data_IF_636166945014
#
_entry.id   IF_636166945014
#
_cell.length_a   1.000
_cell.length_b   1.000
_cell.length_c   1.000
_cell.angle_alpha   90.00
_cell.angle_beta   90.00
_cell.angle_gamma   90.00
#
_symmetry.space_group_name_H-M   'P 1'
#
loop_
_entity.id
_entity.type
_entity.pdbx_description
1 polymer ?
#
# COMPACT_ATOMS: atom_id res chain seq x y z
N UNK A 1 30.01 -25.44 1.04
CA UNK A 1 28.04 -25.60 0.76
C UNK A 1 27.30 -24.56 0.31
N UNK A 2 27.81 -23.42 0.73
CA UNK A 2 26.96 -22.06 0.18
C UNK A 2 26.81 -21.81 -1.37
N UNK A 3 28.06 -22.10 -2.26
CA UNK A 3 27.98 -21.89 -3.67
C UNK A 3 27.24 -23.13 -4.23
N UNK A 4 26.79 -24.27 -3.47
CA UNK A 4 26.23 -25.22 -4.12
C UNK A 4 24.72 -25.01 -3.80
N UNK A 5 24.80 -24.49 -2.73
CA UNK A 5 22.94 -23.91 -2.72
C UNK A 5 22.43 -22.93 -3.54
N UNK A 6 23.23 -22.24 -3.96
CA UNK A 6 23.48 -20.24 -4.98
C UNK A 6 22.83 -21.55 -5.93
N UNK A 7 24.19 -21.95 -7.09
CA UNK A 7 23.55 -22.69 -7.79
C UNK A 7 22.25 -23.63 -7.58
N UNK A 8 21.93 -24.53 -6.79
CA UNK A 8 20.65 -25.13 -6.48
C UNK A 8 19.11 -23.92 -6.91
N UNK A 9 19.28 -22.93 -6.64
CA UNK A 9 18.39 -22.15 -6.34
C UNK A 9 18.68 -21.12 -7.95
N UNK A 10 19.59 -20.69 -7.95
CA UNK A 10 19.80 -20.13 -9.65
C UNK A 10 18.87 -21.17 -10.83
N UNK A 11 19.45 -22.95 -10.44
CA UNK A 11 18.83 -23.18 -11.66
C UNK A 11 17.34 -23.60 -11.78
N UNK A 12 16.61 -23.15 -10.08
CA UNK A 12 15.12 -23.49 -10.65
C UNK A 12 14.32 -22.98 -11.48
N UNK A 13 14.09 -23.25 -12.96
CA UNK A 13 13.29 -22.85 -13.75
C UNK A 13 12.05 -21.95 -13.49
N UNK A 14 11.60 -22.43 -12.44
CA UNK A 14 10.57 -21.25 -11.46
C UNK A 14 10.48 -20.35 -10.46
N UNK A 15 11.31 -20.26 -10.57
CA UNK A 15 12.42 -18.79 -10.12
C UNK A 15 12.50 -18.14 -11.11
N UNK A 16 12.97 -18.28 -12.34
CA UNK A 16 12.29 -16.96 -13.91
C UNK A 16 11.49 -16.95 -13.68
N UNK A 17 10.00 -17.98 -13.95
CA UNK A 17 8.93 -17.68 -13.96
C UNK A 17 8.50 -16.65 -12.99
N UNK A 18 8.50 -17.14 -11.71
CA UNK A 18 7.83 -15.87 -10.48
C UNK A 18 8.42 -14.50 -11.16
N UNK A 19 9.69 -14.25 -11.42
CA UNK A 19 10.17 -12.69 -11.80
C UNK A 19 9.40 -12.46 -13.04
N UNK A 20 9.51 -13.39 -14.23
CA UNK A 20 8.21 -12.97 -15.45
C UNK A 20 6.80 -11.99 -15.07
N UNK A 21 6.23 -12.97 -14.43
CA UNK A 21 4.91 -13.13 -13.27
C UNK A 21 4.98 -11.73 -12.80
N UNK A 22 5.87 -11.37 -11.94
CA UNK A 22 5.94 -10.56 -11.07
C UNK A 22 5.87 -9.44 -12.14
N UNK A 23 7.03 -9.12 -13.29
CA UNK A 23 7.12 -8.00 -14.08
C UNK A 23 5.78 -7.83 -14.54
N UNK A 24 5.32 -8.90 -15.22
CA UNK A 24 4.18 -8.77 -15.98
C UNK A 24 2.78 -8.33 -15.11
N UNK A 25 2.72 -8.26 -13.84
CA UNK A 25 1.70 -7.91 -12.17
C UNK A 25 2.42 -6.24 -12.15
N UNK A 26 3.29 -5.80 -12.67
CA UNK A 26 3.34 -4.68 -11.95
C UNK A 26 3.53 -4.02 -13.39
N UNK A 27 3.63 -4.15 -14.47
CA UNK A 27 3.27 -3.63 -15.53
C UNK A 27 1.90 -3.17 -15.85
N UNK A 28 1.50 -4.27 -15.49
CA UNK A 28 -0.13 -4.45 -15.70
C UNK A 28 -1.01 -3.41 -14.76
N UNK A 29 -0.24 -3.73 -13.67
CA UNK A 29 -1.07 -2.58 -12.14
C UNK A 29 -0.56 -1.23 -12.06
N UNK A 30 0.67 -1.33 -12.57
CA UNK A 30 1.14 0.57 -13.33
C UNK A 30 0.24 0.93 -14.49
N UNK A 31 0.23 0.32 -15.39
CA UNK A 31 -0.29 0.88 -16.70
C UNK A 31 -1.65 1.10 -16.38
N UNK A 32 -2.57 0.27 -15.78
CA UNK A 32 -3.65 0.54 -15.47
C UNK A 32 -3.73 2.02 -14.66
N UNK A 33 -3.19 2.14 -13.85
CA UNK A 33 -3.08 3.51 -12.36
C UNK A 33 -3.02 4.68 -13.74
N UNK A 34 -1.69 4.65 -14.58
CA UNK A 34 -1.69 5.59 -14.99
C UNK A 34 -2.56 6.12 -15.70
N UNK A 35 -3.18 5.14 -16.77
CA UNK A 35 -4.46 5.08 -17.69
C UNK A 35 -5.44 5.96 -16.82
N UNK A 36 -5.92 5.43 -15.09
CA UNK A 36 -6.80 5.96 -14.48
C UNK A 36 -6.64 7.49 -14.79
N UNK A 37 -5.09 7.85 -13.99
CA UNK A 37 -5.21 8.85 -13.69
C UNK A 37 -5.09 9.80 -15.12
N UNK A 38 -4.86 10.01 -16.40
CA UNK A 38 -5.11 10.57 -17.51
C UNK A 38 -6.50 10.55 -18.07
N UNK A 39 -7.15 9.70 -17.73
CA UNK A 39 -9.12 9.49 -17.68
C UNK A 39 -9.34 10.71 -16.91
N UNK A 40 -8.66 10.68 -15.31
CA UNK A 40 -9.26 11.49 -14.44
C UNK A 40 -9.06 12.90 -15.10
N UNK A 41 -8.01 13.10 -15.23
CA UNK A 41 -7.71 14.52 -16.12
C UNK A 41 -8.30 14.92 -17.20
N UNK A 42 -9.06 14.20 -18.09
CA UNK A 42 -9.38 14.67 -18.76
C UNK A 42 -10.83 15.05 -18.98
N UNK A 43 -11.57 13.96 -17.94
CA UNK A 43 -13.06 14.09 -17.44
C UNK A 43 -13.20 15.20 -16.72
N UNK A 44 -11.74 16.22 -16.03
CA UNK A 44 -11.90 17.32 -14.96
C UNK A 44 -12.20 18.15 -15.93
N UNK A 45 -11.44 18.47 -17.17
CA UNK A 45 -11.05 19.24 -18.04
C UNK A 45 -12.30 18.95 -18.70
N UNK A 46 -13.32 18.43 -19.63
CA UNK A 46 -14.62 18.40 -20.07
C UNK A 46 -15.30 18.20 -19.18
N UNK A 47 -15.09 18.18 -17.84
CA UNK A 47 -16.12 18.91 -16.94
C UNK A 47 -16.45 20.36 -16.88
N UNK A 48 -15.06 21.19 -16.71
CA UNK A 48 -15.25 22.31 -16.60
C UNK A 48 -15.43 22.77 -18.12
N UNK A 49 -15.06 22.22 -19.38
CA UNK A 49 -15.62 22.83 -20.76
C UNK A 49 -16.97 22.83 -21.02
N UNK A 50 -17.71 22.08 -20.07
CA UNK A 50 -18.91 21.79 -20.16
C UNK A 50 -19.46 23.11 -19.15
N UNK A 51 -19.29 23.30 -17.92
CA UNK A 51 -20.00 24.18 -17.48
C UNK A 51 -19.51 25.20 -18.05
N UNK A 52 -18.39 26.08 -18.80
CA UNK A 52 -18.24 26.92 -19.33
C UNK A 52 -19.03 27.28 -20.54
N UNK A 53 -19.51 26.52 -21.26
CA UNK A 53 -20.97 26.50 -22.01
C UNK A 53 -22.20 26.56 -21.57
N UNK A 54 -22.12 26.07 -20.50
CA UNK A 54 -24.10 25.99 -19.49
C UNK A 54 -23.79 27.61 -19.21
N UNK A 55 -22.64 28.10 -18.07
CA UNK A 55 -22.57 29.30 -18.15
C UNK A 55 -22.72 30.38 -19.09
N UNK A 56 -22.14 30.24 -20.75
CA UNK A 56 -22.32 31.60 -21.61
C UNK A 56 -23.46 31.19 -21.95
N UNK A 57 -24.71 30.44 -21.81
CA UNK A 57 -26.11 29.72 -22.49
C UNK A 57 -26.86 30.45 -21.31
N UNK A 58 -26.41 29.90 -19.74
CA UNK A 58 -27.27 30.92 -18.97
C UNK A 58 -27.12 32.69 -19.01
N UNK A 59 -25.46 33.14 -19.23
CA UNK A 59 -25.27 34.78 -19.44
C UNK A 59 -26.21 35.16 -20.34
N UNK A 60 -26.20 34.44 -21.99
CA UNK A 60 -27.05 34.57 -22.78
C UNK A 60 -28.54 34.85 -22.56
N UNK A 61 -29.19 33.88 -21.83
CA UNK A 61 -30.36 33.66 -21.41
C UNK A 61 -30.77 35.13 -20.33
N UNK A 62 -30.31 35.56 -19.41
CA UNK A 62 -30.00 37.04 -18.78
C UNK A 62 -30.27 37.68 -19.75
N UNK A 63 -29.60 37.73 -20.46
CA UNK A 63 -29.37 38.84 -21.49
C UNK A 63 -30.65 39.15 -21.94
N UNK A 64 -30.94 38.02 -22.32
CA UNK A 64 -32.49 38.00 -23.11
C UNK A 64 -33.68 38.53 -22.39
N UNK A 65 -33.27 37.90 -21.40
CA UNK A 65 -34.14 38.45 -20.16
C UNK A 65 -34.53 39.63 -20.20
N UNK A 66 -33.57 40.41 -19.42
CA UNK A 66 -33.22 42.25 -19.62
C UNK A 66 -33.94 42.56 -20.64
N UNK A 67 -34.05 42.07 -21.76
CA UNK A 67 -34.51 43.10 -23.14
C UNK A 67 -35.99 43.13 -22.98
N UNK A 68 -36.57 41.91 -22.28
CA UNK A 68 -37.97 42.58 -22.29
C UNK A 68 -38.96 43.07 -21.26
N UNK A 69 -39.74 44.07 -21.53
CA UNK A 69 -40.64 45.19 -20.75
C UNK A 69 -41.26 44.69 -19.56
N UNK A 70 -41.36 43.42 -19.09
CA UNK A 70 -42.44 42.78 -18.61
C UNK A 70 -42.02 42.17 -17.04
N UNK A 71 -40.25 42.82 -16.15
CA UNK A 71 -39.37 41.90 -15.63
C UNK A 71 -39.63 42.82 -14.30
N UNK A 72 -39.53 42.65 -13.28
CA UNK A 72 -39.97 43.25 -12.29
C UNK A 72 -38.65 43.82 -11.30
N UNK A 73 -38.07 45.15 -11.12
CA UNK A 73 -36.97 45.51 -10.83
C UNK A 73 -36.31 44.93 -9.79
N UNK A 74 -36.74 43.79 -8.70
CA UNK A 74 -36.00 42.85 -7.97
C UNK A 74 -35.25 42.06 -9.19
N UNK A 75 -36.05 41.62 -9.86
CA UNK A 75 -35.36 40.43 -10.90
C UNK A 75 -34.14 41.17 -11.64
N UNK A 76 -34.42 42.70 -11.81
CA UNK A 76 -33.56 43.06 -13.17
C UNK A 76 -32.33 43.24 -11.96
N UNK A 77 -32.31 43.75 -10.60
CA UNK A 77 -31.06 43.65 -10.30
C UNK A 77 -30.26 42.55 -9.65
N UNK A 78 -31.22 41.41 -9.70
CA UNK A 78 -30.64 39.38 -9.55
C UNK A 78 -29.99 39.76 -10.51
N UNK A 79 -30.42 39.63 -12.06
CA UNK A 79 -30.22 39.64 -13.08
C UNK A 79 -28.52 40.19 -13.59
N UNK A 80 -28.59 41.29 -12.98
CA UNK A 80 -27.51 41.92 -13.19
C UNK A 80 -26.29 41.71 -12.42
N UNK A 81 -26.37 41.17 -10.91
CA UNK A 81 -25.61 40.83 -10.70
C UNK A 81 -24.85 39.19 -10.77
N UNK A 82 -26.08 38.39 -11.09
CA UNK A 82 -25.51 36.85 -11.99
C UNK A 82 -24.76 37.62 -13.15
N UNK A 83 -25.31 38.68 -13.93
CA UNK A 83 -24.24 38.70 -15.44
C UNK A 83 -22.67 39.47 -14.72
N UNK A 84 -22.61 39.98 -13.16
CA UNK A 84 -21.66 40.49 -13.08
C UNK A 84 -20.52 38.95 -12.60
N UNK A 85 -21.19 37.73 -12.39
CA UNK A 85 -20.59 36.50 -11.14
C UNK A 85 -20.39 36.04 -12.68
N UNK A 86 -21.22 35.19 -13.18
CA UNK A 86 -21.05 34.19 -14.55
C UNK A 86 -19.71 34.71 -15.17
N UNK A 87 -19.49 35.77 -15.83
CA UNK A 87 -17.70 35.42 -16.13
C UNK A 87 -16.86 35.47 -15.35
N UNK A 88 -17.15 35.48 -14.32
CA UNK A 88 -15.73 35.14 -13.23
C UNK A 88 -15.82 33.64 -12.99
N UNK A 89 -16.87 33.08 -12.99
CA UNK A 89 -16.79 31.54 -12.94
C UNK A 89 -16.36 31.08 -14.42
N UNK A 90 -16.78 31.57 -15.41
CA UNK A 90 -16.13 31.14 -16.48
C UNK A 90 -14.46 31.35 -16.78
N UNK A 91 -14.34 32.17 -16.58
CA UNK A 91 -12.30 32.48 -16.39
C UNK A 91 -12.16 31.79 -15.19
N UNK A 92 -12.17 31.94 -13.91
CA UNK A 92 -11.86 30.60 -12.95
C UNK A 92 -12.09 29.25 -13.75
N UNK A 93 -12.80 28.91 -14.50
CA UNK A 93 -12.95 27.47 -15.13
C UNK A 93 -11.69 27.22 -16.17
N UNK A 94 -11.94 28.40 -16.94
CA UNK A 94 -10.29 28.42 -17.96
C UNK A 94 -9.05 28.44 -17.14
N UNK A 95 -8.93 28.85 -16.27
CA UNK A 95 -7.36 29.03 -15.35
C UNK A 95 -7.51 27.69 -14.75
N UNK A 96 -8.68 27.00 -14.21
CA UNK A 96 -8.76 25.68 -13.66
C UNK A 96 -7.88 24.81 -14.82
N UNK A 97 -8.44 24.86 -16.15
CA UNK A 97 -8.28 23.72 -17.32
C UNK A 97 -6.93 23.91 -17.58
N UNK A 98 -6.31 24.95 -17.90
CA UNK A 98 -4.31 25.81 -18.24
C UNK A 98 -4.06 25.10 -16.78
N UNK A 99 -4.57 25.31 -15.47
CA UNK A 99 -3.87 24.92 -14.72
C UNK A 99 -3.17 23.24 -14.38
N UNK A 100 -4.31 22.45 -15.20
CA UNK A 100 -4.22 21.26 -15.04
C UNK A 100 -3.37 20.48 -16.62
N UNK A 101 -3.27 21.22 -17.46
CA UNK A 101 -2.56 21.50 -18.84
C UNK A 101 -1.05 21.77 -18.48
N UNK A 102 -1.14 22.76 -17.62
CA UNK A 102 0.46 23.38 -17.29
C UNK A 102 1.26 23.14 -16.27
N UNK A 103 0.54 21.54 -15.47
CA UNK A 103 0.60 21.20 -14.41
C UNK A 103 0.83 22.31 -12.88
N UNK A 104 0.55 23.11 -13.05
CA UNK A 104 0.21 24.38 -11.89
C UNK A 104 -0.36 23.92 -10.55
N UNK A 105 0.37 23.36 -9.80
CA UNK A 105 0.02 22.58 -8.42
C UNK A 105 -0.56 23.63 -7.52
N UNK A 106 -0.01 24.50 -7.37
CA UNK A 106 -0.25 25.46 -6.62
C UNK A 106 -1.35 26.27 -6.54
N UNK A 107 -1.81 26.91 -8.24
CA UNK A 107 -3.28 27.26 -8.29
C UNK A 107 -3.95 26.01 -7.64
N UNK A 108 -4.40 24.61 -8.34
CA UNK A 108 -4.66 23.66 -7.97
C UNK A 108 -5.18 23.39 -6.50
N UNK A 109 -4.16 23.37 -5.51
CA UNK A 109 -3.92 23.29 -4.27
C UNK A 109 -5.35 24.81 -3.58
N UNK A 110 -4.84 25.70 -3.79
CA UNK A 110 -5.79 26.53 -3.72
C UNK A 110 -6.96 27.10 -4.16
N UNK A 111 -7.69 26.22 -5.15
CA UNK A 111 -8.74 26.20 -5.43
C UNK A 111 -9.20 25.06 -4.80
N UNK A 112 -8.65 23.86 -4.17
CA UNK A 112 -9.50 22.96 -3.75
C UNK A 112 -9.11 23.33 -2.09
N UNK A 113 -8.56 24.48 -1.28
CA UNK A 113 -9.06 24.87 -0.07
C UNK A 113 -10.19 25.56 0.32
N UNK A 114 -10.38 26.17 -1.01
CA UNK A 114 -11.85 27.27 -1.10
C UNK A 114 -12.80 26.01 -0.35
N UNK A 115 -12.91 24.52 -0.91
CA UNK A 115 -14.00 23.75 -0.76
C UNK A 115 -13.75 23.05 0.49
N UNK A 116 -12.91 23.05 1.48
CA UNK A 116 -12.81 22.33 3.06
C UNK A 116 -12.83 23.32 4.00
N UNK A 117 -13.23 24.84 3.83
CA UNK A 117 -13.56 25.36 4.95
C UNK A 117 -14.75 26.22 4.62
N UNK A 118 -15.45 26.63 5.38
CA UNK A 118 -16.39 27.50 5.30
C UNK A 118 -16.05 29.00 5.59
N UNK A 119 -16.76 29.99 5.21
CA UNK A 119 -16.18 31.19 5.56
C UNK A 119 -15.85 31.58 6.61
N UNK A 120 -16.51 31.17 7.71
CA UNK A 120 -16.08 31.40 8.71
C UNK A 120 -14.81 30.87 9.46
N UNK A 121 -14.36 30.02 8.18
CA UNK A 121 -12.72 29.37 8.73
C UNK A 121 -13.14 28.08 9.73
N UNK A 122 -13.99 27.40 9.77
CA UNK A 122 -13.78 26.42 9.74
C UNK A 122 -14.09 24.81 9.17
N UNK A 123 -13.69 23.74 10.02
CA UNK A 123 -14.01 22.57 8.43
C UNK A 123 -15.28 22.97 7.65
N UNK A 124 -15.57 22.63 6.23
CA UNK A 124 -17.07 22.48 5.99
C UNK A 124 -17.44 21.49 6.21
N UNK A 125 -18.62 21.09 6.50
CA UNK A 125 -19.86 19.73 6.49
C UNK A 125 -19.76 19.22 5.17
N UNK A 126 -18.94 17.78 4.89
CA UNK A 126 -19.42 17.68 3.46
C UNK A 126 -19.71 16.43 3.28
N UNK A 127 -21.33 16.33 2.49
CA UNK A 127 -22.12 15.24 2.03
C UNK A 127 -21.82 14.65 0.73
N UNK A 128 -22.07 13.30 0.91
CA UNK A 128 -21.54 12.71 -0.48
C UNK A 128 -23.09 11.91 -0.62
N UNK A 129 -23.13 11.90 -1.97
CA UNK A 129 -24.22 11.34 -2.30
C UNK A 129 -25.77 11.89 -1.52
N UNK A 130 -26.76 10.68 -1.38
CA UNK A 130 -27.81 11.21 -0.49
C UNK A 130 -27.80 11.03 1.16
N UNK A 131 -27.09 10.79 1.69
CA UNK A 131 -27.14 10.88 2.99
C UNK A 131 -25.52 10.68 3.80
N UNK A 132 -24.19 10.70 2.99
CA UNK A 132 -23.28 10.05 3.73
C UNK A 132 -22.06 11.19 4.21
N UNK A 133 -22.34 11.72 5.55
CA UNK A 133 -21.66 12.75 6.16
C UNK A 133 -19.96 12.58 5.96
N UNK A 134 -19.16 13.04 5.89
CA UNK A 134 -17.56 12.15 5.68
C UNK A 134 -17.01 13.02 7.23
N UNK A 135 -16.21 12.35 7.58
CA UNK A 135 -15.96 12.56 9.09
C UNK A 135 -14.96 13.97 9.16
N UNK A 136 -15.18 14.57 10.02
CA UNK A 136 -14.77 16.18 9.97
C UNK A 136 -12.73 15.50 10.26
N UNK A 137 -12.46 14.75 10.70
CA UNK A 137 -11.52 14.40 10.93
C UNK A 137 -10.90 14.42 9.70
N UNK A 138 -11.49 13.54 8.66
CA UNK A 138 -11.28 13.70 6.87
C UNK A 138 -10.75 14.45 6.58
N UNK A 139 -11.68 15.48 6.46
CA UNK A 139 -11.54 16.84 5.85
C UNK A 139 -10.02 17.52 6.49
N UNK A 140 -9.90 17.92 8.04
CA UNK A 140 -8.68 17.79 8.66
C UNK A 140 -7.53 17.31 7.84
N UNK A 141 -7.50 16.17 7.61
CA UNK A 141 -6.44 15.53 7.47
C UNK A 141 -6.21 15.59 6.04
N UNK A 142 -7.29 16.05 5.32
CA UNK A 142 -7.14 16.35 3.77
C UNK A 142 -6.71 17.81 3.57
N UNK A 143 -6.71 19.01 3.94
CA UNK A 143 -6.74 20.07 4.41
C UNK A 143 -5.14 19.76 4.95
N UNK A 144 -4.96 19.09 5.70
CA UNK A 144 -3.26 19.20 6.60
C UNK A 144 -2.31 18.16 5.52
N UNK A 145 -2.88 17.71 4.75
CA UNK A 145 -2.29 16.46 3.63
C UNK A 145 -1.85 17.72 2.08
N UNK A 146 -3.03 19.02 1.89
CA UNK A 146 -2.54 19.30 1.04
C UNK A 146 -1.91 20.70 1.07
N UNK A 147 -1.83 21.03 2.36
CA UNK A 147 -1.21 22.06 2.68
C UNK A 147 0.27 21.49 2.81
N UNK A 148 0.69 20.67 3.08
CA UNK A 148 1.97 19.78 3.39
C UNK A 148 2.38 19.91 1.55
N UNK A 149 1.64 19.45 0.52
CA UNK A 149 1.95 19.27 -0.75
C UNK A 149 2.65 20.88 -1.21
N UNK A 150 1.87 21.37 -0.94
CA UNK A 150 1.73 23.03 -1.27
C UNK A 150 2.88 23.65 -0.95
N UNK A 151 3.17 23.09 -0.14
CA UNK A 151 4.10 24.07 1.08
C UNK A 151 6.05 23.11 0.85
N UNK A 152 5.73 21.80 0.38
CA UNK A 152 6.89 21.46 -0.58
C UNK A 152 7.24 21.58 -1.91
N UNK A 153 6.18 21.99 -2.67
CA UNK A 153 6.41 22.19 -3.83
C UNK A 153 6.48 20.98 -4.93
N UNK A 154 5.31 19.67 -3.94
CA UNK A 154 4.74 18.41 -4.27
C UNK A 154 4.08 17.92 -5.42
N UNK A 155 3.78 17.78 -6.33
CA UNK A 155 2.23 17.44 -7.52
C UNK A 155 1.60 16.14 -6.84
N UNK A 156 0.51 15.98 -7.37
CA UNK A 156 -0.58 14.98 -6.93
C UNK A 156 -1.10 14.55 -8.57
N UNK A 157 -2.36 14.06 -8.19
CA UNK A 157 -3.79 13.76 -8.58
C UNK A 157 -4.68 14.62 -8.72
N UNK A 158 -5.67 14.50 -9.94
CA UNK A 158 -6.77 14.81 -9.26
C UNK A 158 -7.87 13.34 -9.42
N UNK A 159 -8.55 13.59 -8.27
CA UNK A 159 -9.30 15.16 -7.57
C UNK A 159 -8.85 15.68 -6.27
N UNK A 160 -8.50 16.62 -5.99
CA UNK A 160 -7.91 17.05 -5.10
C UNK A 160 -8.99 17.15 -3.93
N UNK A 161 -10.71 16.63 -4.03
CA UNK A 161 -10.93 16.72 -3.08
C UNK A 161 -10.96 16.21 -1.62
N UNK A 162 -11.16 15.00 -1.60
CA UNK A 162 -11.37 14.59 -0.27
C UNK A 162 -9.85 13.18 -0.35
N UNK A 163 -9.21 12.80 0.92
CA UNK A 163 -8.63 11.92 0.84
C UNK A 163 -9.30 10.60 2.14
N UNK A 164 -10.00 9.86 1.29
CA UNK A 164 -10.42 8.56 2.43
C UNK A 164 -9.19 8.51 3.70
N UNK A 165 -9.59 8.32 4.62
CA UNK A 165 -9.20 7.75 5.93
C UNK A 165 -9.80 6.78 6.49
N UNK A 166 -9.24 6.03 7.90
CA UNK A 166 -9.84 5.19 8.37
C UNK A 166 -10.85 5.26 9.59
N UNK A 167 -10.82 6.63 9.78
CA UNK A 167 -12.18 7.43 10.42
C UNK A 167 -14.09 6.91 9.53
N UNK A 168 -13.45 7.49 8.09
CA UNK A 168 -14.79 6.97 7.57
C UNK A 168 -15.78 5.22 7.22
N UNK A 169 -16.60 5.18 7.98
CA UNK A 169 -17.08 4.13 8.09
C UNK A 169 -18.70 4.32 7.32
N UNK A 170 -18.40 3.62 5.85
CA UNK A 170 -19.86 3.99 5.07
C UNK A 170 -20.03 2.45 6.32
N UNK A 171 -21.55 2.72 5.73
CA UNK A 171 -22.52 1.70 6.83
C UNK A 171 -23.22 0.78 5.07
N UNK A 172 -23.22 1.56 4.33
CA UNK A 172 -23.63 0.74 2.77
C UNK A 172 -22.96 0.49 1.69
N UNK A 173 -22.76 -0.44 0.60
CA UNK A 173 -21.88 -0.68 -0.39
C UNK A 173 -22.11 0.52 -1.32
N UNK A 174 -23.13 1.31 -1.19
CA UNK A 174 -24.01 2.53 -1.90
C UNK A 174 -22.60 4.01 -1.61
N UNK A 175 -23.11 3.70 -0.09
CA UNK A 175 -22.00 4.91 0.82
C UNK A 175 -20.23 4.89 0.45
N UNK A 176 -20.07 3.22 0.20
CA UNK A 176 -18.81 2.75 -0.26
C UNK A 176 -18.07 3.30 -0.86
N UNK A 177 -19.27 2.90 -2.43
CA UNK A 177 -19.11 3.57 -3.50
C UNK A 177 -19.07 4.83 -3.73
N UNK A 178 -20.29 5.74 -2.98
CA UNK A 178 -20.05 7.07 -3.57
C UNK A 178 -18.57 7.71 -2.67
N UNK A 179 -18.49 7.66 -1.58
CA UNK A 179 -17.28 7.71 -0.85
C UNK A 179 -15.99 7.75 -1.85
N UNK A 180 -15.73 6.37 -2.38
CA UNK A 180 -14.76 5.50 -2.82
C UNK A 180 -14.33 6.70 -4.43
N UNK A 181 -15.66 7.38 -4.95
CA UNK A 181 -15.87 7.88 -6.23
C UNK A 181 -15.31 9.18 -6.06
N UNK A 182 -15.41 10.23 -4.78
CA UNK A 182 -15.35 11.42 -4.28
C UNK A 182 -13.89 11.37 -3.39
N UNK A 183 -13.47 10.16 -3.03
CA UNK A 183 -12.27 10.06 -2.34
C UNK A 183 -10.99 9.51 -2.42
N UNK A 184 -10.81 9.66 -3.82
CA UNK A 184 -9.68 8.80 -4.62
C UNK A 184 -8.63 9.10 -3.89
N UNK A 185 -7.94 8.48 -3.61
CA UNK A 185 -5.95 8.74 -3.14
C UNK A 185 -6.00 9.26 -4.26
N UNK A 186 -4.79 10.51 -4.26
CA UNK A 186 -4.50 11.71 -4.96
C UNK A 186 -3.26 12.06 -5.37
N UNK A 187 -2.31 10.99 -4.63
CA UNK A 187 -0.57 10.74 -4.98
C UNK A 187 -0.40 10.44 -5.61
N UNK A 188 0.47 10.66 -6.43
CA UNK A 188 1.27 10.18 -7.63
C UNK A 188 2.36 9.34 -7.55
N UNK A 189 3.09 8.76 -8.44
CA UNK A 189 4.75 8.42 -8.67
C UNK A 189 4.95 7.17 -7.46
N UNK A 190 6.49 6.94 -8.15
CA UNK A 190 7.17 5.53 -7.56
C UNK A 190 7.19 5.33 -6.39
N UNK A 191 7.14 6.58 -4.95
CA UNK A 191 6.95 6.28 -3.60
C UNK A 191 5.62 6.10 -3.16
N UNK A 192 5.17 6.36 -4.00
CA UNK A 192 3.47 6.38 -3.26
C UNK A 192 2.85 4.59 -4.19
N UNK A 193 3.48 4.39 -4.98
CA UNK A 193 2.80 3.02 -5.64
C UNK A 193 4.33 1.98 -4.88
N UNK A 194 5.31 2.51 -4.75
CA UNK A 194 5.96 1.27 -3.67
C UNK A 194 5.04 1.16 -2.47
N UNK A 195 4.29 2.26 -2.14
CA UNK A 195 3.84 2.05 -0.41
C UNK A 195 2.58 1.29 -0.50
N UNK A 196 1.60 1.72 -1.47
CA UNK A 196 0.13 1.09 -1.90
C UNK A 196 0.71 -0.53 -2.12
N UNK A 197 1.98 -0.75 -3.01
CA UNK A 197 2.42 -2.00 -2.50
C UNK A 197 2.83 -2.74 -1.20
N UNK A 198 3.48 -1.99 -0.61
CA UNK A 198 3.07 -2.97 1.15
C UNK A 198 2.08 -2.74 2.09
N UNK A 199 1.63 -1.73 1.39
CA UNK A 199 0.27 -1.95 1.94
C UNK A 199 -1.21 -2.92 1.99
N UNK A 200 -0.87 -3.62 0.88
CA UNK A 200 -1.30 -4.57 -0.07
C UNK A 200 -1.19 -5.95 -0.20
N UNK A 201 -1.76 -6.98 -1.04
CA UNK A 201 -1.77 -8.32 -1.21
C UNK A 201 -0.16 -8.99 -1.46
N UNK A 202 1.21 -8.03 -1.39
CA UNK A 202 1.85 -8.78 -1.97
C UNK A 202 2.85 -9.39 -1.35
N UNK A 203 2.72 -9.32 0.40
CA UNK A 203 3.33 -10.10 1.04
C UNK A 203 3.18 -11.82 1.06
N UNK A 204 1.53 -11.54 0.42
CA UNK A 204 1.27 -13.06 -0.05
C UNK A 204 2.03 -13.58 -1.32
N UNK A 205 2.32 -12.76 -2.28
CA UNK A 205 3.00 -13.40 -3.31
C UNK A 205 4.54 -13.62 -2.93
N UNK A 206 5.01 -12.93 -1.80
CA UNK A 206 6.46 -12.84 -1.55
C UNK A 206 6.58 -14.42 -0.90
N UNK A 207 5.08 -14.76 -0.02
CA UNK A 207 5.42 -15.66 1.12
C UNK A 207 4.94 -17.37 0.32
N UNK A 208 3.74 -16.72 -0.84
CA UNK A 208 4.27 -18.16 -1.55
C UNK A 208 5.52 -18.16 -2.81
N UNK A 209 6.35 -16.99 -3.03
CA UNK A 209 7.25 -17.67 -3.30
C UNK A 209 8.23 -17.96 -2.86
N UNK A 210 8.81 -17.30 -1.33
CA UNK A 210 9.35 -18.11 -0.23
C UNK A 210 8.92 -19.82 0.35
N UNK A 211 7.91 -19.79 0.17
CA UNK A 211 7.40 -21.14 0.43
C UNK A 211 7.69 -22.51 -0.49
N UNK A 212 6.97 -22.21 -1.98
CA UNK A 212 7.40 -22.68 -3.16
C UNK A 212 9.31 -23.31 -2.86
N UNK A 213 9.98 -22.31 -3.22
CA UNK A 213 10.95 -22.26 -3.61
C UNK A 213 12.13 -22.49 -2.44
N UNK A 214 11.69 -22.70 -0.98
CA UNK A 214 12.44 -22.60 0.56
C UNK A 214 11.86 -24.11 0.48
N UNK A 215 10.25 -24.51 0.78
CA UNK A 215 9.89 -25.75 0.79
C UNK A 215 10.48 -26.87 -0.16
N UNK A 216 10.77 -26.95 -1.22
CA UNK A 216 11.12 -27.61 -2.14
C UNK A 216 12.59 -27.52 -2.17
N UNK A 217 13.61 -26.65 -1.62
CA UNK A 217 15.35 -26.59 -1.29
C UNK A 217 15.19 -27.44 0.13
N UNK A 218 14.75 -27.40 1.38
CA UNK A 218 14.52 -27.66 2.41
C UNK A 218 13.79 -29.07 2.21
N UNK A 219 13.19 -29.50 1.62
CA UNK A 219 12.69 -31.10 1.84
C UNK A 219 13.68 -31.64 0.97
N UNK A 220 14.38 -31.59 0.06
CA UNK A 220 15.47 -31.80 -1.17
C UNK A 220 16.95 -31.74 0.35
N UNK A 221 17.11 -31.27 1.12
CA UNK A 221 18.01 -31.42 2.25
C UNK A 221 17.79 -32.20 2.72
N UNK A 222 16.78 -32.65 3.60
CA UNK A 222 15.95 -33.82 4.16
C UNK A 222 15.92 -35.29 3.31
N UNK A 223 16.00 -35.09 1.96
CA UNK A 223 15.82 -36.41 1.31
C UNK A 223 17.08 -37.42 1.45
N UNK A 224 17.24 -38.23 2.22
CA UNK A 224 17.92 -39.06 1.65
C UNK A 224 18.64 -40.10 0.34
N UNK A 225 17.89 -39.43 -0.88
CA UNK A 225 17.94 -39.70 -2.18
C UNK A 225 18.48 -39.22 -2.96
N UNK A 226 18.94 -37.75 -2.23
CA UNK A 226 19.26 -36.61 -2.96
C UNK A 226 20.95 -36.94 -3.30
N UNK A 227 21.45 -37.12 -4.33
CA UNK A 227 22.77 -37.89 -4.44
C UNK A 227 23.88 -36.70 -3.84
N UNK A 228 23.60 -35.57 -4.19
CA UNK A 228 23.99 -34.61 -3.76
C UNK A 228 24.27 -34.63 -2.29
N UNK A 229 23.47 -35.03 -1.20
CA UNK A 229 23.58 -34.52 -0.04
C UNK A 229 24.30 -35.90 0.46
N UNK A 230 23.77 -37.26 -0.22
CA UNK A 230 24.50 -38.29 0.23
C UNK A 230 25.98 -38.10 -0.66
N UNK A 231 26.67 -37.50 -1.43
CA UNK A 231 27.75 -36.85 -1.41
C UNK A 231 28.24 -36.49 0.12
N UNK A 232 27.91 -35.33 0.18
CA UNK A 232 28.40 -34.55 1.08
C UNK A 232 28.03 -35.31 2.62
N UNK A 233 27.59 -36.30 2.59
CA UNK A 233 27.73 -37.20 3.85
C UNK A 233 28.70 -38.07 3.89
N UNK A 234 29.05 -38.81 2.64
CA UNK A 234 29.84 -39.51 2.73
C UNK A 234 31.51 -39.09 2.47
N UNK A 235 31.36 -37.54 2.53
CA UNK A 235 32.40 -36.76 2.70
C UNK A 235 32.84 -36.63 3.90
N UNK A 236 32.21 -36.93 4.82
CA UNK A 236 32.55 -36.75 6.09
C UNK A 236 31.62 -35.20 7.05
N UNK A 237 30.78 -34.74 5.61
CA UNK A 237 30.30 -33.42 6.45
C UNK A 237 29.11 -34.06 7.39
N UNK A 238 28.78 -33.26 8.70
CA UNK A 238 27.16 -33.60 9.57
C UNK A 238 26.24 -33.27 9.45
N UNK A 239 25.12 -33.62 9.70
CA UNK A 239 24.04 -33.21 9.58
C UNK A 239 23.81 -31.68 9.54
N UNK A 240 24.25 -31.57 11.05
CA UNK A 240 23.63 -30.09 11.79
C UNK A 240 25.27 -29.31 10.76
N UNK A 241 25.77 -29.40 10.30
CA UNK A 241 26.58 -28.40 9.43
C UNK A 241 25.66 -28.12 8.04
N UNK A 242 25.62 -29.28 7.20
CA UNK A 242 24.58 -29.40 6.07
C UNK A 242 23.11 -28.04 6.41
N UNK A 243 22.66 -28.48 7.65
CA UNK A 243 21.37 -27.85 8.08
C UNK A 243 21.99 -26.22 8.28
N UNK A 244 22.88 -26.00 8.97
CA UNK A 244 22.94 -24.92 8.86
C UNK A 244 23.75 -23.46 8.52
N UNK A 245 24.37 -24.72 7.20
CA UNK A 245 24.78 -24.09 6.16
C UNK A 245 23.91 -23.70 5.14
N UNK A 246 22.48 -24.40 4.90
CA UNK A 246 20.96 -24.48 4.41
C UNK A 246 20.62 -23.51 5.20
N UNK A 247 20.11 -22.86 6.24
CA UNK A 247 19.47 -21.80 6.83
C UNK A 247 20.30 -20.55 6.91
N UNK A 248 21.73 -20.46 7.05
CA UNK A 248 22.76 -18.98 6.31
C UNK A 248 22.58 -18.88 4.84
N UNK A 249 22.42 -19.75 4.22
CA UNK A 249 22.25 -19.41 2.76
C UNK A 249 21.19 -18.97 2.43
N UNK A 250 19.50 -19.83 3.10
CA UNK A 250 18.59 -19.60 3.05
C UNK A 250 17.91 -18.42 3.02
N UNK A 251 18.17 -17.67 4.60
CA UNK A 251 17.98 -16.72 5.26
C UNK A 251 18.63 -15.61 4.08
N UNK A 252 20.49 -15.63 3.92
CA UNK A 252 20.84 -15.08 2.75
C UNK A 252 19.61 -14.71 1.69
N UNK A 253 19.39 -15.77 0.84
CA UNK A 253 18.21 -15.64 -0.34
C UNK A 253 17.51 -14.81 0.09
N UNK A 254 16.63 -14.89 1.07
CA UNK A 254 15.15 -14.37 1.15
C UNK A 254 15.25 -13.34 1.39
N UNK A 255 16.48 -12.40 2.05
CA UNK A 255 16.71 -11.43 2.31
C UNK A 255 16.94 -10.23 0.47
N UNK A 256 17.72 -10.88 -0.33
CA UNK A 256 17.86 -10.75 -1.23
C UNK A 256 16.83 -10.89 -2.66
N UNK A 257 15.81 -11.89 -2.41
CA UNK A 257 14.97 -12.39 -2.74
C UNK A 257 13.23 -10.87 -1.99
N UNK A 258 13.99 -10.65 -0.66
CA UNK A 258 12.92 -9.88 -0.39
C UNK A 258 13.45 -7.94 -0.66
N UNK A 259 14.39 -8.03 -0.96
CA UNK A 259 14.94 -6.67 -1.64
C UNK A 259 14.77 -6.33 -3.16
N UNK A 260 14.75 -7.48 -3.84
CA UNK A 260 15.05 -7.26 -5.41
C UNK A 260 13.34 -7.28 -5.65
N UNK A 261 12.46 -8.22 -4.84
CA UNK A 261 11.15 -7.82 -5.61
C UNK A 261 10.53 -6.48 -5.20
N UNK A 262 10.59 -5.76 -4.34
CA UNK A 262 10.61 -3.99 -4.15
C UNK A 262 11.21 -3.06 -5.49
N UNK A 263 12.62 -3.71 -5.75
CA UNK A 263 13.02 -3.11 -6.60
C UNK A 263 13.04 -3.35 -7.70
N UNK A 264 12.30 -4.44 -8.26
CA UNK A 264 11.48 -4.98 -9.45
C UNK A 264 10.20 -3.88 -9.90
N UNK A 265 9.51 -3.41 -9.03
CA UNK A 265 8.33 -3.15 -8.92
C UNK A 265 8.42 -1.46 -9.05
N UNK A 266 9.25 -1.02 -7.86
CA UNK A 266 10.15 0.29 -8.09
C UNK A 266 10.45 0.77 -9.59
N UNK A 267 11.43 -0.11 -10.04
CA UNK A 267 12.01 0.44 -11.53
C UNK A 267 11.16 0.19 -12.68
N UNK A 268 9.98 -0.63 -12.60
CA UNK A 268 9.07 -0.85 -13.95
C UNK A 268 8.06 0.84 -13.50
N UNK A 269 7.81 1.17 -12.15
CA UNK A 269 6.99 2.38 -11.58
C UNK A 269 7.68 3.41 -12.10
N UNK A 270 9.40 3.39 -12.31
CA UNK A 270 10.04 4.87 -12.33
C UNK A 270 9.97 4.73 -14.05
N UNK A 271 10.36 3.97 -14.57
CA UNK A 271 10.18 4.18 -16.32
C UNK A 271 8.70 4.09 -16.66
N UNK A 272 7.61 3.69 -16.05
CA UNK A 272 6.20 4.35 -16.41
C UNK A 272 5.61 5.92 -15.79
N UNK A 273 6.42 5.88 -14.88
CA UNK A 273 5.74 7.49 -13.96
C UNK A 273 6.75 8.41 -13.52
N UNK A 274 7.88 8.11 -13.93
CA UNK A 274 9.17 8.38 -13.49
C UNK A 274 9.86 8.74 -11.97
N UNK A 275 10.44 9.31 -11.72
CA UNK A 275 11.08 9.32 -10.41
C UNK A 275 9.87 10.28 -9.32
N UNK A 276 9.91 10.21 -8.52
CA UNK A 276 9.33 11.13 -6.88
C UNK A 276 9.65 11.72 -5.87
N UNK A 277 8.99 12.43 -5.39
CA UNK A 277 9.25 12.61 -3.96
C UNK A 277 9.07 11.62 -3.02
N UNK A 278 10.57 11.22 -2.35
CA UNK A 278 10.24 10.41 -1.08
C UNK A 278 9.57 11.12 0.16
N UNK A 279 9.08 12.47 -0.14
CA UNK A 279 8.81 13.29 1.01
C UNK A 279 7.30 13.53 1.05
N UNK A 280 6.31 12.41 -0.35
CA UNK A 280 4.81 12.72 0.00
C UNK A 280 4.30 12.62 1.26
N UNK A 281 3.35 13.08 1.88
CA UNK A 281 2.60 13.08 2.77
C UNK A 281 1.94 11.67 3.01
N UNK A 282 1.97 11.00 4.00
CA UNK A 282 1.36 10.01 4.59
C UNK A 282 0.67 9.73 5.91
N UNK A 283 -0.58 9.95 6.15
CA UNK A 283 -1.38 9.74 7.17
C UNK A 283 -0.78 8.81 8.01
N UNK A 284 -0.44 9.06 9.18
CA UNK A 284 -0.15 7.85 10.10
C UNK A 284 -1.11 8.01 11.55
N UNK A 285 -1.26 6.86 11.66
CA UNK A 285 -2.51 6.74 13.06
C UNK A 285 -1.67 6.18 14.40
N UNK A 286 -1.90 7.37 15.30
CA UNK A 286 -1.14 7.17 16.76
C UNK A 286 -2.42 6.88 17.30
N UNK A 287 -2.00 5.98 18.48
CA UNK A 287 -3.16 5.88 19.84
C UNK A 287 -2.45 6.63 20.69
N UNK A 288 -3.78 7.58 20.91
CA UNK A 288 -4.34 8.00 22.13
C UNK A 288 -4.71 7.57 23.71
N UNK A 289 -5.69 6.66 23.58
CA UNK A 289 -5.97 6.17 24.68
C UNK A 289 -5.94 4.60 24.25
N UNK A 290 -6.33 3.87 25.75
CA UNK A 290 -5.71 2.30 26.12
C UNK A 290 -7.57 1.28 25.55
N UNK A 291 -8.68 2.56 25.65
CA UNK A 291 -9.58 1.95 25.00
C UNK A 291 -9.62 1.85 23.72
N UNK A 292 -10.41 0.65 22.91
CA UNK A 292 -11.05 0.87 21.30
C UNK A 292 -11.90 1.69 21.00
N UNK A 293 -11.79 2.99 20.94
CA UNK A 293 -12.58 4.05 19.90
C UNK A 293 -11.92 4.75 19.01
N UNK A 294 -12.99 5.32 17.86
CA UNK A 294 -11.96 6.07 16.81
C UNK A 294 -11.56 7.36 17.45
N UNK A 295 -12.00 7.59 18.56
CA UNK A 295 -11.18 8.73 19.50
C UNK A 295 -10.51 8.61 19.97
N UNK A 296 -10.33 7.35 20.68
CA UNK A 296 -8.64 6.79 20.74
C UNK A 296 -7.50 6.89 19.63
N UNK A 297 -8.36 7.52 18.65
CA UNK A 297 -6.73 7.16 17.51
C UNK A 297 -6.64 8.84 16.91
N UNK A 298 -5.54 9.78 17.19
CA UNK A 298 -4.99 10.67 16.38
C UNK A 298 -4.46 10.52 14.85
N UNK A 299 -4.00 11.48 14.41
CA UNK A 299 -3.39 11.28 13.17
C UNK A 299 -1.92 12.52 13.69
N UNK A 300 -1.13 11.78 12.53
CA UNK A 300 0.46 12.88 12.12
C UNK A 300 0.39 12.51 10.20
N UNK A 301 1.15 13.78 9.61
CA UNK A 301 1.30 13.59 8.59
C UNK A 301 3.18 13.32 8.41
N UNK A 302 3.34 12.28 8.17
CA UNK A 302 4.65 11.62 7.72
C UNK A 302 5.38 11.25 6.45
N UNK A 303 6.24 11.69 6.12
CA UNK A 303 6.97 11.38 4.27
C UNK A 303 6.97 9.62 4.55
N UNK A 304 6.59 9.77 3.55
CA UNK A 304 6.24 8.11 3.25
C UNK A 304 7.28 7.61 2.98
N UNK A 305 8.95 8.10 3.03
CA UNK A 305 10.37 7.38 3.74
C UNK A 305 10.31 7.00 4.87
N UNK A 306 9.44 7.58 5.55
CA UNK A 306 9.78 6.59 6.69
C UNK A 306 8.65 5.54 6.91
N UNK A 307 7.50 5.38 6.40
CA UNK A 307 6.45 4.57 6.55
C UNK A 307 7.07 3.70 5.67
N UNK A 308 7.73 3.46 4.55
CA UNK A 308 8.31 2.45 3.65
C UNK A 308 9.41 1.74 4.17
N UNK A 309 10.37 2.78 5.28
CA UNK A 309 11.68 2.24 5.65
C UNK A 309 11.03 1.00 6.88
N UNK A 310 9.97 1.54 7.58
CA UNK A 310 9.12 0.13 8.50
C UNK A 310 8.87 0.06 7.67
N UNK A 311 7.95 -0.39 7.11
CA UNK A 311 7.48 -1.40 6.11
C UNK A 311 8.18 -2.65 5.64
N UNK A 312 9.53 -2.04 5.20
CA UNK A 312 10.65 -2.65 4.60
C UNK A 312 10.93 -3.70 5.48
N UNK A 313 11.46 -2.77 6.76
CA UNK A 313 11.86 -3.68 8.06
C UNK A 313 11.08 -4.85 8.46
N UNK A 314 9.72 -4.38 8.74
CA UNK A 314 8.55 -5.71 8.85
C UNK A 314 8.87 -7.05 7.69
N UNK A 315 8.76 -5.96 6.20
CA UNK A 315 8.68 -7.08 5.26
C UNK A 315 9.97 -8.18 4.86
N UNK A 316 11.14 -8.13 5.39
CA UNK A 316 12.00 -8.51 5.37
C UNK A 316 12.03 -9.08 6.68
N UNK A 317 11.40 -8.96 7.73
CA UNK A 317 12.02 -9.97 9.06
C UNK A 317 10.24 -10.97 9.38
N UNK A 318 9.35 -10.26 8.34
CA UNK A 318 8.05 -11.52 8.13
C UNK A 318 8.60 -12.73 6.77
N UNK A 319 9.62 -12.53 5.82
CA UNK A 319 9.94 -13.05 5.10
C UNK A 319 10.94 -14.04 5.67
N UNK A 320 11.96 -13.97 6.75
CA UNK A 320 12.73 -14.94 7.12
C UNK A 320 12.11 -15.57 8.04
N UNK A 321 10.75 -14.73 8.99
CA UNK A 321 9.81 -15.53 9.59
C UNK A 321 9.43 -16.69 8.80
N UNK A 322 8.43 -16.50 8.00
CA UNK A 322 7.96 -17.69 6.50
C UNK A 322 9.36 -18.63 6.19
N UNK A 323 10.71 -17.95 6.13
CA UNK A 323 11.69 -19.07 5.14
C UNK A 323 11.42 -20.21 6.94
N UNK A 324 11.66 -19.59 8.14
CA UNK A 324 11.88 -20.68 8.87
C UNK A 324 11.08 -21.06 9.36
N UNK A 325 9.83 -21.37 9.40
CA UNK A 325 8.65 -22.04 9.62
C UNK A 325 8.93 -23.29 8.57
N UNK A 326 8.63 -22.66 7.47
CA UNK A 326 8.69 -23.64 6.02
C UNK A 326 9.78 -24.66 6.10
N UNK A 327 11.11 -24.19 6.51
CA UNK A 327 11.94 -25.01 6.61
C UNK A 327 11.72 -25.95 7.61
N UNK A 328 11.35 -25.62 8.77
CA UNK A 328 10.66 -26.49 9.94
C UNK A 328 9.84 -27.79 9.58
N UNK A 329 9.04 -27.04 8.95
CA UNK A 329 7.49 -28.76 8.09
C UNK A 329 8.32 -29.15 7.22
N UNK A 330 9.12 -28.53 6.37
CA UNK A 330 9.85 -29.12 5.21
C UNK A 330 10.95 -30.40 5.89
N UNK A 331 11.64 -30.06 7.25
CA UNK A 331 12.24 -31.09 8.22
C UNK A 331 11.74 -32.40 8.98
N UNK A 332 10.23 -32.13 8.93
CA UNK A 332 9.01 -33.25 9.14
C UNK A 332 8.31 -33.84 7.77
N UNK A 333 8.48 -33.52 7.43
CA UNK A 333 7.11 -34.00 6.17
C UNK A 333 8.25 -34.69 5.15
N UNK A 334 9.37 -34.32 4.77
CA UNK A 334 10.73 -34.48 4.10
C UNK A 334 9.65 -35.28 2.78
N UNK A 335 9.04 -34.57 2.22
CA UNK A 335 8.40 -34.41 0.79
C UNK A 335 8.01 -32.88 0.29
N UNK A 336 8.47 -32.71 -0.74
CA UNK A 336 8.51 -31.29 -1.61
C UNK A 336 7.13 -30.56 -1.75
N UNK A 337 6.28 -31.34 -2.01
CA UNK A 337 4.88 -31.09 -2.58
C UNK A 337 4.52 -31.00 -1.28
N UNK A 338 3.83 -32.25 -0.46
CA UNK A 338 3.27 -31.95 0.80
C UNK A 338 3.84 -31.09 1.57
N UNK A 339 5.27 -30.54 1.70
CA UNK A 339 5.65 -29.51 2.60
C UNK A 339 5.13 -28.28 2.30
N UNK A 340 5.18 -28.10 1.13
CA UNK A 340 4.68 -26.44 0.20
C UNK A 340 2.86 -26.60 0.49
N UNK A 341 2.52 -27.72 0.53
CA UNK A 341 0.93 -27.50 0.54
C UNK A 341 0.59 -27.23 2.48
N UNK A 342 1.72 -27.79 2.99
CA UNK A 342 0.76 -28.01 4.37
C UNK A 342 1.79 -26.61 5.39
N UNK A 343 2.88 -25.81 4.54
CA UNK A 343 3.14 -24.69 5.04
C UNK A 343 2.42 -23.20 4.80
N UNK A 344 1.56 -23.45 3.24
CA UNK A 344 0.95 -22.80 2.93
C UNK A 344 -0.34 -22.75 3.67
N UNK A 345 -0.75 -24.10 3.94
CA UNK A 345 -1.92 -24.30 4.21
C UNK A 345 -2.08 -23.91 5.91
N UNK A 346 -1.11 -23.90 6.45
CA UNK A 346 -0.90 -23.53 8.31
C UNK A 346 -0.31 -21.44 7.92
N UNK A 347 0.27 -21.33 7.60
CA UNK A 347 0.25 -19.73 6.88
C UNK A 347 -1.23 -19.33 7.12
N UNK A 348 -2.08 -19.98 5.96
CA UNK A 348 -3.26 -19.16 5.21
C UNK A 348 -3.92 -19.56 6.53
N UNK A 349 -4.30 -20.46 7.07
CA UNK A 349 -4.86 -20.61 8.07
C UNK A 349 -4.71 -19.63 9.57
N UNK A 350 -3.65 -19.45 10.18
CA UNK A 350 -2.82 -18.61 10.75
C UNK A 350 -3.09 -17.42 11.10
N UNK A 351 -2.83 -16.80 9.67
CA UNK A 351 -3.14 -15.47 9.11
C UNK A 351 -4.62 -14.60 9.91
N UNK A 352 -5.66 -15.84 9.63
CA UNK A 352 -6.96 -15.53 9.83
C UNK A 352 -7.19 -14.83 11.11
N UNK A 353 -6.35 -15.48 12.14
CA UNK A 353 -6.18 -14.92 13.78
C UNK A 353 -5.71 -13.66 13.85
N UNK A 354 -6.08 -12.75 13.89
CA UNK A 354 -5.89 -11.34 13.50
C UNK A 354 -5.35 -10.81 15.15
N UNK A 355 -4.43 -11.55 15.62
CA UNK A 355 -3.83 -11.11 17.44
C UNK A 355 -3.21 -10.81 16.91
N UNK A 356 -2.69 -9.53 18.04
CA UNK A 356 -1.24 -8.80 18.45
C UNK A 356 -0.30 -9.81 18.31
N UNK A 357 -0.18 -10.52 19.40
CA UNK A 357 0.89 -11.68 19.72
C UNK A 357 1.05 -12.76 18.63
N UNK A 358 0.03 -13.04 17.52
CA UNK A 358 0.41 -13.73 16.19
C UNK A 358 1.21 -13.25 15.16
N UNK A 359 2.54 -14.06 14.97
CA UNK A 359 3.01 -13.82 13.69
C UNK A 359 2.84 -13.77 12.71
N UNK A 360 1.95 -14.61 12.79
CA UNK A 360 1.38 -15.12 11.40
C UNK A 360 0.57 -13.79 10.77
N UNK A 361 -0.01 -12.64 11.85
CA UNK A 361 -0.88 -11.29 11.19
C UNK A 361 -0.15 -10.56 10.73
N UNK A 362 1.26 -10.41 10.54
CA UNK A 362 1.85 -9.35 10.18
C UNK A 362 2.13 -9.47 8.77
N UNK A 363 1.18 -9.99 8.08
CA UNK A 363 1.31 -9.72 6.63
C UNK A 363 0.97 -8.82 5.90
N UNK A 364 0.24 -7.36 6.65
CA UNK A 364 0.02 -6.32 5.72
C UNK A 364 0.54 -5.52 7.04
N UNK A 365 1.91 -5.08 6.30
CA UNK A 365 3.56 -4.66 6.96
C UNK A 365 3.27 -2.97 6.53
N UNK A 366 2.26 -3.02 5.50
CA UNK A 366 2.00 -1.45 5.27
C UNK A 366 1.28 -0.22 6.15
N UNK A 367 0.09 -1.23 6.59
CA UNK A 367 -0.98 -1.10 7.45
C UNK A 367 -0.50 -0.81 8.84
N UNK A 368 0.78 -2.02 9.33
CA UNK A 368 1.82 -1.84 11.04
C UNK A 368 2.36 -0.03 10.52
N UNK A 369 2.99 -0.37 9.60
CA UNK A 369 4.08 0.60 9.62
C UNK A 369 3.16 2.44 9.56
N UNK A 370 2.01 2.50 8.99
CA UNK A 370 1.06 3.40 9.07
C UNK A 370 -0.11 3.37 9.92
N UNK A 371 0.33 2.56 11.34
CA UNK A 371 -1.05 2.16 11.88
C UNK A 371 -2.18 2.24 12.05
N UNK A 372 -2.46 2.49 10.51
CA UNK A 372 -4.01 2.11 10.00
C UNK A 372 -4.57 0.30 10.67
N UNK A 373 -3.83 -0.51 10.51
CA UNK A 373 -4.06 -2.16 11.06
C UNK A 373 -4.54 -1.62 12.63
N UNK A 374 -4.46 -1.00 13.38
CA UNK A 374 -5.44 -0.62 14.65
C UNK A 374 -6.60 -0.53 14.40
N UNK A 375 -7.06 -0.18 13.63
CA UNK A 375 -8.24 0.96 13.23
C UNK A 375 -9.49 -0.44 12.52
N UNK A 376 -8.54 -0.93 11.87
CA UNK A 376 -8.86 -1.99 10.73
C UNK A 376 -9.17 -3.05 11.62
N UNK A 377 -8.55 -3.67 12.80
CA UNK A 377 -8.18 -4.84 13.57
C UNK A 377 -9.40 -4.86 14.71
N UNK A 378 -9.47 -3.46 14.79
CA UNK A 378 -10.68 -2.99 16.07
C UNK A 378 -9.56 -3.29 17.42
N UNK A 379 -8.26 -2.85 17.40
CA UNK A 379 -7.63 -3.22 18.20
C UNK A 379 -6.45 -1.75 18.35
N UNK A 380 -5.43 -1.35 19.80
CA UNK A 380 -4.77 -0.40 19.76
C UNK A 380 -3.51 -1.24 19.78
N UNK A 381 -2.96 -2.17 19.89
CA UNK A 381 -1.90 -3.24 20.57
C UNK A 381 -0.92 -3.21 19.53
N UNK A 382 -1.20 -2.85 18.01
CA UNK A 382 -0.13 -3.37 16.87
C UNK A 382 0.47 -1.96 17.20
N UNK A 383 1.67 -2.27 16.70
CA UNK A 383 2.83 -0.67 16.92
C UNK A 383 4.29 -1.65 16.06
N UNK A 384 4.91 -0.86 15.49
CA UNK A 384 5.69 -1.02 14.92
C UNK A 384 7.31 -1.87 15.77
N UNK A 385 7.41 -1.09 16.87
CA UNK A 385 8.18 -2.13 17.58
C UNK A 385 7.69 -3.45 18.39
N UNK A 386 6.42 -3.80 18.68
CA UNK A 386 6.27 -4.60 19.21
C UNK A 386 6.26 -5.57 18.06
N UNK A 387 5.78 -5.18 17.05
CA UNK A 387 5.70 -6.22 15.79
C UNK A 387 6.91 -6.80 15.40
N UNK A 388 7.44 -5.59 15.43
CA UNK A 388 9.24 -6.08 15.35
C UNK A 388 9.55 -7.29 16.50
N UNK A 389 9.35 -6.82 17.51
CA UNK A 389 9.88 -7.93 18.59
C UNK A 389 9.36 -9.33 18.49
N UNK A 390 8.23 -9.51 18.37
CA UNK A 390 7.90 -10.19 18.31
C UNK A 390 8.03 -11.29 16.94
N UNK A 391 8.36 -10.62 16.19
CA UNK A 391 8.54 -11.51 14.94
C UNK A 391 10.20 -11.70 14.92
N UNK A 392 10.99 -10.90 15.80
CA UNK A 392 12.51 -11.11 16.25
C UNK A 392 12.27 -12.60 17.19
N UNK A 393 11.40 -12.80 18.15
CA UNK A 393 11.36 -14.12 19.05
C UNK A 393 10.98 -15.18 18.40
N UNK A 394 10.07 -14.86 17.25
CA UNK A 394 9.63 -15.97 16.54
C UNK A 394 11.00 -16.46 15.15
N UNK A 395 11.56 -16.02 15.15
CA UNK A 395 12.63 -16.38 14.61
C UNK A 395 13.61 -17.08 15.24
N UNK A 396 14.03 -16.08 16.22
CA UNK A 396 14.89 -17.03 17.56
C UNK A 396 14.53 -18.20 18.02
N UNK A 397 13.19 -18.11 18.27
CA UNK A 397 12.61 -19.68 18.49
C UNK A 397 12.87 -20.61 17.50
N UNK A 398 12.18 -20.16 16.31
CA UNK A 398 12.06 -21.50 14.99
C UNK A 398 13.87 -21.96 14.77
N UNK A 399 14.71 -20.67 14.87
CA UNK A 399 16.33 -20.99 14.57
C UNK A 399 16.62 -22.06 15.32
N UNK A 400 16.44 -21.49 16.83
CA UNK A 400 17.07 -22.68 18.04
C UNK A 400 16.23 -24.19 17.56
N UNK A 401 15.42 -23.95 17.17
CA UNK A 401 14.33 -25.40 17.28
C UNK A 401 14.96 -26.24 16.17
N UNK A 402 15.61 -25.80 15.31
CA UNK A 402 15.81 -26.12 14.21
C UNK A 402 17.46 -26.79 14.26
N UNK A 403 18.09 -26.15 15.09
CA UNK A 403 19.58 -26.59 15.49
C UNK A 403 19.56 -27.48 16.06
N UNK A 404 18.51 -27.57 17.78
CA UNK A 404 18.35 -28.38 18.35
C UNK A 404 17.80 -29.98 17.47
N UNK A 405 16.95 -30.01 16.58
CA UNK A 405 16.43 -30.78 15.94
C UNK A 405 17.79 -31.54 14.70
N UNK A 406 18.87 -30.64 14.50
CA UNK A 406 19.41 -31.48 13.70
C UNK A 406 20.86 -32.04 14.37
N UNK A 407 21.32 -30.94 15.84
CA UNK A 407 22.10 -32.01 16.42
C UNK A 407 22.01 -33.41 17.30
N UNK A 408 20.51 -33.45 17.40
CA UNK A 408 19.88 -34.61 17.68
C UNK A 408 19.90 -35.55 16.76
N UNK A 409 19.52 -35.40 15.99
CA UNK A 409 19.67 -36.27 14.46
C UNK A 409 21.38 -36.93 14.20
N UNK A 410 22.38 -35.62 14.41
CA UNK A 410 23.47 -36.10 14.32
C UNK A 410 24.39 -37.06 15.25
N UNK A 411 23.63 -37.06 16.49
CA UNK A 411 23.69 -37.72 17.96
C UNK A 411 23.15 -38.89 17.69
N UNK A 412 21.88 -39.41 17.27
CA UNK A 412 21.76 -40.57 17.09
C UNK A 412 22.08 -41.58 15.76
N UNK A 413 23.12 -41.11 14.94
CA UNK A 413 23.48 -41.91 13.93
C UNK A 413 25.07 -42.41 14.59
N UNK A 414 25.52 -41.27 15.23
CA UNK A 414 27.03 -42.20 15.83
C UNK A 414 26.87 -43.08 17.48
N UNK A 415 25.29 -43.64 17.57
CA UNK A 415 24.99 -44.61 18.39
C UNK A 415 24.61 -45.52 17.08
#
# INVERSE_FOLDING_TARGET
MCKLFFKYFIKQKKNILFFIVIIILGFGTSSLKNFENNKTNKEKIERCKRNIEEYKNELEHYKNELEKDNISEEDKELIEEYQKIIPKYIEESKEYIKSIEDSNWQYLYDDSFKHLKDPEGRFASIQIGDSYNVNETTIEITFETLTYLKKHNIPSALPLFLQRTEFDQPRSSEENKALDYHSKKTLIGTSHRVWDFFTNNLVLIYTFIIVVTFGILFSKLEDSQNKTIRFLRTSGASKLRIVLSGLLTGGILTIILGLLIPAIFFGIEFLISGSSSFKYPITTYIVKSDYFSLMSFGYKIVPISDVLTKSLILFLLYGIFIFLVTSTISTFVKSSVKSVILSFGLIATLQMFNKWYNPFSYWRVGKIADGSINILSKTITYSFDKSCKILVIGICILTILLICIAFIQDRNKNR
#
